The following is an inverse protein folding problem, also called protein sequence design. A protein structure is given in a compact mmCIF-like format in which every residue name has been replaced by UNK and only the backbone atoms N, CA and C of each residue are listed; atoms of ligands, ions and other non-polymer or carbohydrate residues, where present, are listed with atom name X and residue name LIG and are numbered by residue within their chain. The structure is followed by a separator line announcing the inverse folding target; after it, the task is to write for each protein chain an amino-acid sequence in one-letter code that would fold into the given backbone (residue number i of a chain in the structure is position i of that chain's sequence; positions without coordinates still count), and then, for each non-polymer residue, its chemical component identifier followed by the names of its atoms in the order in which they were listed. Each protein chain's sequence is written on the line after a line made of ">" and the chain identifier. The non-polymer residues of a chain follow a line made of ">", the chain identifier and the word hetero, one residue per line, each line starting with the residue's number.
data_IF_501467110680
#
_entry.id   IF_501467110680
#
_cell.length_a   1.000
_cell.length_b   1.000
_cell.length_c   1.000
_cell.angle_alpha   90.00
_cell.angle_beta   90.00
_cell.angle_gamma   90.00
#
_symmetry.space_group_name_H-M   'P 1'
#
loop_
_entity.id
_entity.type
_entity.pdbx_description
1 polymer ?
#
# COMPACT_ATOMS: atom_id res chain seq x y z
N UNK A 1 -3.11 -5.94 4.56
CA UNK A 1 -2.42 -5.44 5.47
C UNK A 1 -1.86 -5.79 5.72
N UNK A 2 -0.33 -5.79 6.02
CA UNK A 2 0.91 -6.49 6.46
C UNK A 2 2.15 -5.85 7.25
N UNK A 3 1.65 -4.58 7.47
CA UNK A 3 2.04 -4.12 8.85
C UNK A 3 0.94 -3.39 9.80
N UNK A 4 1.83 -3.43 11.28
CA UNK A 4 0.78 -3.15 12.07
C UNK A 4 0.31 -1.35 11.40
N UNK A 5 0.97 -0.86 11.23
CA UNK A 5 0.94 0.94 10.86
C UNK A 5 -0.09 0.53 9.24
N UNK A 6 -0.22 -0.46 9.02
CA UNK A 6 -1.89 -0.44 7.81
C UNK A 6 -2.92 -0.67 8.20
N UNK A 7 -3.34 -0.57 9.69
CA UNK A 7 -4.51 -0.99 10.39
C UNK A 7 -4.68 0.27 10.77
N UNK A 8 -5.74 1.04 11.01
CA UNK A 8 -6.27 2.07 11.45
C UNK A 8 -7.22 1.77 12.58
N UNK A 9 -7.51 2.47 13.96
CA UNK A 9 -8.59 2.41 14.72
C UNK A 9 -8.67 4.04 14.63
N UNK A 10 -9.98 4.20 14.12
CA UNK A 10 -10.95 5.63 13.71
C UNK A 10 -12.09 5.97 14.90
N UNK A 11 -12.19 6.97 15.17
CA UNK A 11 -13.59 7.01 15.73
C UNK A 11 -14.95 7.12 14.74
N UNK A 12 -15.52 6.34 14.60
CA UNK A 12 -16.90 6.59 14.29
C UNK A 12 -17.62 7.70 14.70
N UNK A 13 -17.93 8.12 13.54
CA UNK A 13 -19.46 9.52 14.00
C UNK A 13 -20.56 9.12 13.61
N UNK A 14 -21.55 8.54 15.08
CA UNK A 14 -23.00 8.44 14.61
C UNK A 14 -23.68 9.87 15.02
N UNK A 15 -23.31 10.86 14.86
CA UNK A 15 -24.00 11.98 14.86
C UNK A 15 -23.28 13.66 14.05
N UNK A 16 -24.07 14.08 13.79
CA UNK A 16 -23.45 15.11 12.43
C UNK A 16 -22.86 16.53 13.44
N UNK A 17 -21.28 16.29 12.42
CA UNK A 17 -20.42 17.33 13.34
C UNK A 17 -20.88 18.63 13.34
N UNK A 18 -20.82 19.44 13.77
CA UNK A 18 -21.06 20.82 14.59
C UNK A 18 -20.72 21.94 12.79
N UNK A 19 -19.30 21.30 12.41
CA UNK A 19 -19.04 22.27 11.31
C UNK A 19 -19.63 21.75 9.68
N UNK A 20 -20.63 20.43 9.81
CA UNK A 20 -21.55 19.97 8.60
C UNK A 20 -22.35 20.89 8.49
N UNK A 21 -22.71 20.99 7.20
CA UNK A 21 -24.22 21.15 7.20
C UNK A 21 -25.06 20.16 7.13
N UNK A 22 -26.56 20.28 7.84
CA UNK A 22 -27.59 19.41 7.55
C UNK A 22 -27.59 18.81 6.41
N UNK A 23 -27.73 19.42 5.13
CA UNK A 23 -28.52 18.89 3.52
C UNK A 23 -26.84 17.77 3.44
N UNK A 24 -25.45 18.60 4.04
CA UNK A 24 -24.42 17.02 3.66
C UNK A 24 -24.97 15.69 4.80
N UNK A 25 -25.45 16.83 5.69
CA UNK A 25 -25.24 15.39 6.78
C UNK A 25 -26.41 14.31 6.19
N UNK A 26 -27.60 15.07 5.64
CA UNK A 26 -28.83 14.28 5.80
C UNK A 26 -28.09 13.02 3.85
N UNK A 27 -27.40 14.06 2.82
CA UNK A 27 -26.92 13.54 2.24
C UNK A 27 -26.39 12.38 2.61
N UNK A 28 -25.66 11.97 3.26
CA UNK A 28 -25.12 11.17 3.95
C UNK A 28 -25.46 9.95 4.62
N UNK A 29 -26.64 10.11 4.73
CA UNK A 29 -27.60 8.98 5.28
C UNK A 29 -28.23 8.49 4.24
N UNK A 30 -28.53 9.04 3.18
CA UNK A 30 -28.94 8.39 2.06
C UNK A 30 -28.33 7.37 1.35
N UNK A 31 -27.13 6.58 2.24
CA UNK A 31 -26.06 6.35 1.30
C UNK A 31 -26.15 5.14 1.29
N UNK A 32 -25.67 4.17 0.47
CA UNK A 32 -26.06 2.65 0.79
C UNK A 32 -25.10 2.14 2.21
N UNK A 33 -25.57 1.02 2.72
CA UNK A 33 -25.10 0.72 3.49
C UNK A 33 -23.92 -0.48 3.20
N UNK A 34 -22.46 0.14 3.86
CA UNK A 34 -21.29 -0.11 3.58
C UNK A 34 -20.38 0.57 3.05
N UNK A 35 -21.07 1.79 2.84
CA UNK A 35 -19.95 2.47 2.10
C UNK A 35 -19.00 3.59 3.51
N UNK A 36 -18.14 3.92 3.07
CA UNK A 36 -16.96 4.44 4.00
C UNK A 36 -17.00 5.95 3.01
N UNK A 37 -16.85 6.62 4.23
CA UNK A 37 -16.86 8.74 3.54
C UNK A 37 -15.58 8.74 4.89
N UNK A 38 -14.65 8.78 4.29
CA UNK A 38 -13.22 9.68 4.91
C UNK A 38 -13.47 11.33 4.88
N UNK A 39 -13.11 11.90 5.59
CA UNK A 39 -12.84 13.50 5.66
C UNK A 39 -11.73 13.77 4.83
N UNK A 40 -12.27 15.22 3.58
CA UNK A 40 -10.85 15.77 3.22
C UNK A 40 -9.94 16.78 3.33
N UNK A 41 -10.09 16.75 4.82
CA UNK A 41 -9.06 17.53 5.62
C UNK A 41 -8.08 16.69 6.09
N UNK A 42 -6.92 16.88 5.46
CA UNK A 42 -5.46 16.45 5.73
C UNK A 42 -5.39 15.53 4.75
N UNK A 43 -4.35 14.61 4.91
CA UNK A 43 -3.84 13.35 4.69
C UNK A 43 -5.17 12.62 4.18
N UNK A 44 -5.34 12.07 2.82
CA UNK A 44 -6.17 11.23 2.69
C UNK A 44 -6.42 10.14 3.48
N UNK A 45 -7.27 9.02 4.06
CA UNK A 45 -7.52 8.13 5.07
C UNK A 45 -6.90 7.35 4.26
N UNK A 46 -7.69 6.81 2.68
CA UNK A 46 -7.17 5.80 2.04
C UNK A 46 -6.09 5.19 1.63
N UNK A 47 -5.24 6.38 1.86
CA UNK A 47 -3.69 6.64 1.42
C UNK A 47 -3.09 5.64 2.67
N UNK A 48 -3.43 6.52 3.51
CA UNK A 48 -2.70 6.01 4.97
C UNK A 48 -3.24 4.68 5.55
N UNK A 49 -4.12 4.01 5.48
CA UNK A 49 -4.83 2.41 5.57
C UNK A 49 -4.13 1.59 4.29
N UNK A 50 -2.91 1.33 4.51
CA UNK A 50 -2.33 0.32 3.52
C UNK A 50 -1.97 1.17 2.19
N UNK A 51 -1.68 2.23 2.28
CA UNK A 51 -1.24 2.46 0.71
C UNK A 51 -2.33 2.69 -0.64
N UNK A 52 -3.81 2.80 -0.20
CA UNK A 52 -5.27 2.47 -0.56
C UNK A 52 -5.61 3.62 -1.13
N UNK A 53 -6.54 3.62 -2.49
CA UNK A 53 -7.24 4.48 -2.79
C UNK A 53 -8.51 4.88 -2.75
N UNK A 54 -9.34 5.23 -3.87
CA UNK A 54 -10.73 5.73 -3.82
C UNK A 54 -11.40 5.25 -5.39
N UNK A 55 -10.18 4.05 -5.86
CA UNK A 55 -10.79 3.03 -7.39
C UNK A 55 -11.61 2.34 -7.32
N UNK A 56 -11.72 1.51 -6.31
CA UNK A 56 -12.21 0.24 -5.49
C UNK A 56 -12.19 -0.57 -4.53
N UNK A 57 -11.10 -0.18 -3.84
CA UNK A 57 -10.83 -0.45 -2.39
C UNK A 57 -11.43 -0.58 -1.94
N UNK A 58 -11.92 -2.51 -1.10
CA UNK A 58 -12.56 -2.99 0.06
C UNK A 58 -12.18 -2.53 1.29
N UNK A 59 -12.22 -1.95 2.16
CA UNK A 59 -11.76 -2.27 3.86
C UNK A 59 -12.28 -2.60 4.90
N UNK A 60 -11.46 -4.10 5.25
CA UNK A 60 -12.19 -4.38 6.39
C UNK A 60 -12.52 -3.56 7.21
N UNK A 61 -13.59 -3.49 7.97
CA UNK A 61 -14.39 -2.62 8.56
C UNK A 61 -15.02 -3.35 10.18
N UNK A 62 -13.93 -2.96 11.32
CA UNK A 62 -14.61 -3.92 12.92
C UNK A 62 -14.73 -2.52 13.94
N UNK A 63 -16.29 -3.41 14.08
CA UNK A 63 -16.27 -2.41 15.28
C UNK A 63 -17.12 -3.12 16.69
N UNK A 64 -16.01 -4.09 16.71
CA UNK A 64 -16.05 -5.06 17.91
C UNK A 64 -15.43 -4.51 19.16
N UNK A 65 -16.35 -4.36 20.20
CA UNK A 65 -15.67 -3.90 21.25
C UNK A 65 -14.46 -3.78 21.97
N UNK A 66 -14.56 -5.52 22.19
CA UNK A 66 -13.33 -6.17 22.71
C UNK A 66 -11.66 -5.85 21.86
N UNK A 67 -12.13 -6.30 20.27
CA UNK A 67 -11.32 -6.10 19.50
C UNK A 67 -10.50 -5.07 19.44
N UNK A 68 -11.33 -3.72 19.26
CA UNK A 68 -10.94 -2.35 18.81
C UNK A 68 -10.15 -1.48 20.08
N UNK A 69 -10.41 -2.26 21.90
CA UNK A 69 -9.56 -2.08 22.76
C UNK A 69 -8.45 -2.52 23.02
N UNK A 70 -7.79 -3.63 22.24
CA UNK A 70 -7.20 -4.84 21.98
C UNK A 70 -6.11 -3.50 21.30
N UNK A 71 -6.77 -3.59 19.88
CA UNK A 71 -6.01 -2.60 19.14
C UNK A 71 -5.61 -1.34 19.46
N UNK A 72 -6.18 -0.68 20.37
CA UNK A 72 -6.19 1.03 20.56
C UNK A 72 -4.78 1.22 21.61
N UNK A 73 -4.86 0.21 22.28
CA UNK A 73 -3.92 -0.44 23.23
C UNK A 73 -2.34 -0.14 22.62
N UNK A 74 -2.50 -0.88 21.40
CA UNK A 74 -1.04 -0.95 20.51
C UNK A 74 -0.85 0.31 19.24
N UNK A 75 -1.50 1.24 19.45
CA UNK A 75 -1.92 1.95 18.14
C UNK A 75 -0.39 2.92 17.81
N UNK A 76 0.24 2.67 17.00
CA UNK A 76 0.89 3.64 16.23
C UNK A 76 0.58 4.43 15.76
N UNK A 77 1.39 5.71 16.07
CA UNK A 77 0.70 7.00 15.20
C UNK A 77 0.97 6.70 13.76
N UNK A 78 0.19 7.15 13.39
CA UNK A 78 0.62 7.29 11.69
C UNK A 78 2.26 8.18 11.29
N UNK A 79 2.49 7.49 10.83
CA UNK A 79 3.78 8.36 10.34
C UNK A 79 3.49 9.74 9.44
N UNK A 80 3.52 10.82 9.86
CA UNK A 80 3.43 11.91 8.48
C UNK A 80 4.53 11.59 7.43
N UNK A 81 3.60 11.07 6.27
CA UNK A 81 3.91 10.65 5.14
C UNK A 81 4.70 12.13 4.69
N UNK A 82 5.71 12.56 5.09
CA UNK A 82 7.01 13.42 4.11
C UNK A 82 6.42 12.87 2.64
N UNK A 83 5.47 13.18 1.81
CA UNK A 83 5.62 13.24 0.95
C UNK A 83 7.15 13.04 0.03
N UNK A 84 8.67 12.51 -0.41
CA UNK A 84 9.65 13.07 -0.89
C UNK A 84 9.22 13.71 -2.34
N UNK A 85 9.57 14.62 -2.63
CA UNK A 85 9.67 15.72 -3.83
C UNK A 85 9.47 14.75 -4.54
N UNK A 86 8.11 15.02 -5.43
CA UNK A 86 8.01 13.96 -6.93
C UNK A 86 9.22 13.83 -7.81
N UNK A 87 9.86 13.31 -8.26
CA UNK A 87 10.81 13.53 -9.81
C UNK A 87 10.02 14.01 -10.47
N UNK A 88 10.91 15.07 -11.04
CA UNK A 88 9.71 15.71 -12.48
C UNK A 88 9.06 15.09 -13.41
N UNK A 89 7.86 15.01 -13.17
CA UNK A 89 7.64 14.51 -14.31
C UNK A 89 8.14 14.65 -15.45
N UNK A 90 8.77 13.48 -15.84
CA UNK A 90 9.70 13.32 -17.54
C UNK A 90 8.27 12.90 -18.29
N UNK A 91 7.50 13.86 -18.56
CA UNK A 91 6.85 13.44 -20.06
C UNK A 91 7.50 13.51 -21.14
N UNK A 92 7.75 11.78 -20.92
CA UNK A 92 8.27 11.28 -22.30
C UNK A 92 7.18 11.48 -23.63
N UNK A 93 7.70 12.39 -24.70
CA UNK A 93 7.30 12.31 -26.03
C UNK A 93 7.72 10.74 -26.60
N UNK A 94 6.45 10.10 -26.67
CA UNK A 94 6.72 8.77 -27.31
C UNK A 94 6.25 9.21 -28.38
N UNK A 95 7.64 8.83 -28.97
CA UNK A 95 7.83 8.64 -30.35
C UNK A 95 6.90 8.04 -31.45
N UNK A 96 6.84 8.18 -32.84
CA UNK A 96 6.10 7.68 -34.05
C UNK A 96 6.12 6.08 -33.84
N UNK A 97 6.99 5.39 -32.95
CA UNK A 97 6.91 4.07 -32.59
C UNK A 97 6.59 3.44 -31.29
N UNK A 98 5.78 4.70 -30.32
CA UNK A 98 5.04 3.90 -29.35
C UNK A 98 4.38 2.58 -29.37
N UNK A 99 3.21 2.97 -30.44
CA UNK A 99 2.32 1.34 -30.00
C UNK A 99 2.86 0.06 -30.83
N UNK A 100 4.28 0.47 -31.42
CA UNK A 100 5.21 -1.08 -31.59
C UNK A 100 5.92 -1.26 -30.79
N UNK A 101 6.54 -0.35 -29.81
CA UNK A 101 7.15 -0.23 -28.23
C UNK A 101 6.17 -1.37 -27.44
N UNK A 102 4.84 -0.81 -27.12
CA UNK A 102 3.81 -1.11 -25.89
C UNK A 102 3.61 -2.43 -26.91
N UNK A 103 3.18 -2.51 -28.22
CA UNK A 103 2.64 -4.11 -28.63
C UNK A 103 3.90 -5.71 -27.83
N UNK A 104 5.18 -4.88 -28.28
CA UNK A 104 6.68 -5.54 -27.97
C UNK A 104 7.03 -5.65 -26.88
N UNK A 105 6.24 -5.09 -25.75
CA UNK A 105 6.30 -4.87 -24.22
C UNK A 105 5.47 -5.86 -24.00
N UNK A 106 4.17 -6.12 -24.54
CA UNK A 106 3.24 -6.54 -23.77
C UNK A 106 2.93 -8.05 -24.49
N UNK A 107 3.52 -8.05 -26.04
CA UNK A 107 3.78 -9.76 -26.09
C UNK A 107 5.04 -10.27 -25.58
N UNK A 108 6.12 -9.69 -24.79
CA UNK A 108 6.88 -10.56 -24.17
C UNK A 108 6.86 -11.09 -23.28
N UNK A 109 7.54 -12.72 -22.99
CA UNK A 109 6.76 -13.26 -22.05
C UNK A 109 7.56 -12.97 -20.43
N UNK A 110 8.81 -12.01 -20.69
CA UNK A 110 9.30 -11.78 -19.36
C UNK A 110 8.94 -10.42 -18.84
N UNK A 111 7.85 -9.57 -19.25
CA UNK A 111 6.97 -8.61 -18.72
C UNK A 111 6.34 -9.62 -17.51
N UNK A 112 5.69 -10.44 -17.93
CA UNK A 112 4.98 -11.53 -17.08
C UNK A 112 5.65 -11.88 -16.00
N UNK A 113 7.40 -11.86 -16.02
CA UNK A 113 8.47 -12.03 -14.45
C UNK A 113 7.93 -10.77 -13.62
N UNK A 114 7.85 -9.68 -14.12
CA UNK A 114 7.80 -8.46 -13.61
C UNK A 114 6.94 -8.72 -12.04
N UNK A 115 5.90 -9.65 -12.17
CA UNK A 115 5.14 -9.79 -10.79
C UNK A 115 5.86 -10.94 -10.22
N UNK A 116 6.89 -11.82 -10.70
CA UNK A 116 7.50 -12.67 -10.01
C UNK A 116 7.95 -12.04 -8.19
N UNK A 117 8.54 -11.09 -8.39
CA UNK A 117 8.86 -10.38 -7.00
C UNK A 117 8.16 -10.39 -5.93
N UNK A 118 6.48 -10.51 -6.23
CA UNK A 118 5.26 -10.27 -5.44
C UNK A 118 5.26 -11.57 -4.49
N UNK A 119 5.57 -13.06 -5.34
CA UNK A 119 5.21 -13.82 -4.90
C UNK A 119 6.32 -14.60 -4.18
N UNK A 120 7.58 -13.91 -4.56
CA UNK A 120 8.88 -14.35 -3.71
C UNK A 120 9.34 -13.15 -2.54
N UNK A 121 8.77 -12.16 -2.00
CA UNK A 121 8.61 -11.50 -1.13
C UNK A 121 7.51 -11.80 -0.34
N UNK A 122 6.92 -11.78 -0.49
CA UNK A 122 5.17 -12.48 -0.24
C UNK A 122 5.31 -14.16 0.65
N UNK A 123 6.05 -14.96 0.04
CA UNK A 123 6.73 -16.24 0.73
C UNK A 123 7.89 -16.15 1.54
N UNK A 124 8.63 -15.08 1.43
CA UNK A 124 9.52 -14.90 2.90
C UNK A 124 9.26 -14.17 3.89
N UNK A 125 8.53 -13.31 3.43
CA UNK A 125 7.88 -12.93 4.30
C UNK A 125 6.92 -13.37 5.51
N UNK A 126 6.18 -14.12 5.01
CA UNK A 126 5.16 -15.80 5.72
C UNK A 126 6.17 -15.94 6.24
N UNK A 127 7.81 -16.74 5.79
CA UNK A 127 8.29 -17.54 6.37
C UNK A 127 8.98 -16.59 7.81
N UNK A 128 9.52 -15.63 7.38
CA UNK A 128 10.07 -15.18 8.60
C UNK A 128 9.08 -14.86 9.86
N UNK A 129 7.57 -14.41 9.05
CA UNK A 129 6.55 -14.12 10.06
C UNK A 129 6.33 -15.22 11.04
N UNK A 130 6.42 -16.70 10.49
CA UNK A 130 6.37 -17.94 11.17
C UNK A 130 7.53 -18.39 12.13
N UNK A 131 8.41 -18.31 11.62
CA UNK A 131 9.64 -18.73 12.52
C UNK A 131 10.27 -17.88 13.84
N UNK A 132 10.06 -16.28 13.36
CA UNK A 132 10.86 -15.47 13.94
C UNK A 132 9.94 -14.11 14.81
N UNK A 133 8.48 -14.63 14.15
CA UNK A 133 7.08 -13.70 14.50
C UNK A 133 7.26 -12.27 13.69
N UNK A 134 5.67 -12.06 13.59
CA UNK A 134 5.51 -10.38 12.93
C UNK A 134 6.15 -9.36 13.20
N UNK A 135 6.79 -9.06 14.70
CA UNK A 135 7.01 -8.25 15.33
C UNK A 135 8.43 -7.78 14.69
N UNK A 136 9.41 -9.15 14.04
CA UNK A 136 10.84 -8.96 14.10
C UNK A 136 10.81 -8.49 12.93
N UNK A 137 12.34 -7.58 12.95
CA UNK A 137 12.78 -6.47 12.00
C UNK A 137 12.82 -7.23 10.87
N UNK A 138 13.57 -7.83 10.47
CA UNK A 138 13.58 -8.00 8.91
C UNK A 138 12.08 -8.62 8.17
N UNK A 139 11.04 -9.43 9.19
CA UNK A 139 9.46 -9.39 8.59
C UNK A 139 9.34 -7.97 8.68
N UNK A 140 9.67 -6.62 9.31
CA UNK A 140 8.97 -5.44 8.48
C UNK A 140 9.54 -4.86 7.47
N UNK A 141 11.13 -5.38 7.36
CA UNK A 141 11.36 -4.51 5.80
C UNK A 141 11.00 -5.41 5.02
N UNK A 142 11.05 -7.03 4.98
CA UNK A 142 10.36 -7.58 3.61
C UNK A 142 9.01 -7.53 3.24
N UNK A 143 8.05 -7.26 4.54
CA UNK A 143 7.21 -6.47 4.43
C UNK A 143 6.38 -5.29 3.28
N UNK A 144 7.43 -4.36 3.78
CA UNK A 144 7.96 -3.21 2.65
C UNK A 144 8.44 -3.26 1.58
N UNK A 145 9.61 -4.15 1.22
CA UNK A 145 9.73 -4.77 0.17
C UNK A 145 8.78 -5.57 -0.39
N UNK A 146 7.86 -6.39 -0.23
CA UNK A 146 6.14 -6.57 -0.88
C UNK A 146 5.41 -5.72 -1.29
N UNK A 147 5.28 -4.43 -0.65
CA UNK A 147 4.45 -3.41 -1.04
C UNK A 147 5.32 -3.25 -2.30
N UNK A 148 6.44 -2.21 -2.07
CA UNK A 148 7.36 -1.83 -3.13
C UNK A 148 6.88 -2.80 -4.52
N UNK A 149 6.84 -4.42 -4.19
CA UNK A 149 6.52 -5.06 -5.48
C UNK A 149 5.61 -4.91 -6.31
N UNK A 150 4.51 -4.92 -5.04
CA UNK A 150 2.83 -4.64 -6.29
C UNK A 150 3.30 -2.82 -6.51
N UNK A 151 3.44 -2.27 -5.96
CA UNK A 151 3.57 -0.97 -6.73
C UNK A 151 4.62 -0.88 -7.87
N UNK A 152 5.45 -1.62 -8.07
CA UNK A 152 6.87 -1.06 -9.18
C UNK A 152 5.88 -1.91 -10.28
N UNK A 153 4.88 -3.06 -10.35
CA UNK A 153 4.08 -2.96 -11.20
C UNK A 153 3.18 -2.38 -12.13
N UNK A 154 2.92 -1.50 -11.23
CA UNK A 154 1.68 -0.07 -11.56
C UNK A 154 2.63 0.87 -12.47
N UNK A 155 3.77 1.23 -11.14
CA UNK A 155 4.22 2.58 -11.60
C UNK A 155 5.58 2.32 -11.90
N UNK A 156 6.13 1.23 -12.15
CA UNK A 156 7.83 1.01 -12.33
C UNK A 156 8.76 1.38 -10.72
N UNK A 157 9.81 0.84 -10.73
CA UNK A 157 10.77 1.16 -9.16
C UNK A 157 10.81 -0.04 -9.00
N UNK A 158 11.86 -0.60 -8.23
CA UNK A 158 13.11 -1.63 -7.72
C UNK A 158 12.84 -1.48 -6.16
N UNK A 159 12.16 -3.09 -5.97
CA UNK A 159 12.42 -3.47 -4.25
C UNK A 159 13.54 -2.77 -3.76
N UNK A 160 13.42 -2.22 -2.74
CA UNK A 160 15.12 -2.18 -1.63
C UNK A 160 14.88 -3.02 -0.59
N UNK A 161 16.12 -3.78 -0.80
CA UNK A 161 16.74 -4.63 0.48
C UNK A 161 17.70 -4.57 0.88
N UNK A 162 17.79 -5.12 2.13
CA UNK A 162 19.08 -5.56 2.84
C UNK A 162 20.12 -6.24 2.71
N UNK A 163 21.34 -6.34 2.06
CA UNK A 163 22.43 -7.69 1.21
C UNK A 163 22.01 -9.34 1.41
N UNK A 164 21.31 -9.79 3.24
CA UNK A 164 21.00 -10.86 3.62
C UNK A 164 19.94 -11.30 3.56
N UNK A 165 18.60 -10.01 2.95
CA UNK A 165 17.45 -10.98 2.27
C UNK A 165 17.30 -11.17 1.12
N UNK A 166 18.09 -9.92 0.28
CA UNK A 166 18.78 -10.35 -1.09
C UNK A 166 19.09 -11.88 -1.46
N UNK A 167 20.04 -12.37 -0.56
CA UNK A 167 20.38 -13.53 -1.22
C UNK A 167 19.24 -14.73 -1.06
N UNK A 168 18.43 -14.54 0.59
CA UNK A 168 17.33 -15.52 0.49
C UNK A 168 16.28 -15.30 -0.78
N UNK A 169 16.28 -14.21 -1.39
CA UNK A 169 15.25 -14.11 -2.79
C UNK A 169 15.67 -15.06 -3.96
N UNK A 170 16.84 -15.09 -3.92
CA UNK A 170 17.89 -15.36 -5.41
C UNK A 170 17.49 -14.26 -5.92
N UNK A 171 17.68 -13.24 -5.69
CA UNK A 171 17.76 -11.71 -6.25
C UNK A 171 18.85 -11.57 -7.19
N UNK A 172 18.86 -11.65 -8.36
CA UNK A 172 20.16 -10.84 -9.10
C UNK A 172 20.41 -9.46 -8.72
N UNK A 173 21.59 -8.97 -8.79
CA UNK A 173 22.02 -6.95 -8.75
C UNK A 173 21.31 -6.60 -9.84
N UNK A 174 20.22 -7.21 -11.20
CA UNK A 174 19.31 -6.59 -12.16
C UNK A 174 18.22 -6.71 -11.70
N UNK A 175 17.77 -7.35 -10.99
CA UNK A 175 16.40 -7.62 -10.04
C UNK A 175 16.26 -6.64 -9.12
N UNK A 176 17.37 -6.22 -8.71
CA UNK A 176 17.74 -5.33 -7.53
C UNK A 176 17.72 -3.45 -8.07
N UNK A 177 16.96 -3.13 -9.19
CA UNK A 177 17.25 -1.62 -9.62
C UNK A 177 18.13 -1.04 -8.26
N UNK A 178 19.48 -0.44 -9.05
CA UNK A 178 20.57 -0.02 -8.30
C UNK A 178 20.16 0.80 -7.61
N UNK A 179 20.69 0.17 -6.07
CA UNK A 179 20.55 1.18 -4.83
C UNK A 179 21.75 1.73 -4.85
N UNK A 180 21.28 3.65 -5.47
CA UNK A 180 22.10 4.20 -5.37
C UNK A 180 22.10 4.52 -3.42
#
# INVERSE_FOLDING_TARGET
>A
CVLPEHGRVLQALTEQPAEMSPSTWHWLQTRYFGTLFFPNKGPPWPEQIAEGDTDGDLNFVCWDAEVVALLAESHVPCPQVVEPPLPPSTHVRLGDEWLQQAQAHMLNPSTIHEAVQIGKTHSLMVKIGEEHGWAHADYRIIARAYVQAIDGVKHGGAVVLPPHLRGQLGLTPEDVGAAA
#
